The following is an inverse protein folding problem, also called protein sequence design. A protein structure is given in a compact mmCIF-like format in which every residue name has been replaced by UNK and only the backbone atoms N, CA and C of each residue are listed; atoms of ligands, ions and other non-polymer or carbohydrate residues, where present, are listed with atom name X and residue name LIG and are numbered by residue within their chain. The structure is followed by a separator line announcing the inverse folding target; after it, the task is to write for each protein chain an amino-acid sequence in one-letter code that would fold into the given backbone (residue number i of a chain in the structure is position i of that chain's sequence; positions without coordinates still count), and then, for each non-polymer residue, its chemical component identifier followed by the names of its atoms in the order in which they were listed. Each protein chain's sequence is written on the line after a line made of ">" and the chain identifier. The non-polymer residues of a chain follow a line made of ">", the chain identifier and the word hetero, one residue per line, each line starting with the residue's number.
data_IF_587107917953
#
_entry.id   IF_587107917953
#
_cell.length_a   1.000
_cell.length_b   1.000
_cell.length_c   1.000
_cell.angle_alpha   90.00
_cell.angle_beta   90.00
_cell.angle_gamma   90.00
#
_symmetry.space_group_name_H-M   'P 1'
#
loop_
_entity.id
_entity.type
_entity.pdbx_description
1 polymer ?
#
# COMPACT_ATOMS: atom_id res chain seq x y z
N UNK A 1 -16.48 0.47 -4.73
CA UNK A 1 -15.14 0.90 -4.78
C UNK A 1 -14.49 0.09 -3.48
N UNK A 2 -13.51 -0.49 -3.13
CA UNK A 2 -12.70 -1.21 -2.53
C UNK A 2 -11.69 -0.39 -2.37
N UNK A 3 -11.12 0.13 -1.04
CA UNK A 3 -10.57 0.35 -0.02
C UNK A 3 -9.10 -0.80 0.65
N UNK A 4 -8.21 -0.74 0.40
CA UNK A 4 -6.94 -1.35 0.58
C UNK A 4 -6.45 -0.79 1.74
N UNK A 5 -6.39 -1.50 2.94
CA UNK A 5 -5.46 -0.71 4.28
C UNK A 5 -4.46 -1.60 4.68
N UNK A 6 -3.18 -1.05 4.15
CA UNK A 6 -1.86 -1.28 4.29
C UNK A 6 -0.87 -0.33 5.17
N UNK A 7 -0.79 -1.82 6.60
CA UNK A 7 -0.14 -0.68 7.69
C UNK A 7 1.17 -1.33 7.58
N UNK A 8 2.59 -0.81 7.67
CA UNK A 8 3.28 -1.48 7.22
C UNK A 8 4.09 -0.72 9.13
N UNK A 9 4.85 -1.23 9.30
CA UNK A 9 6.14 -0.62 10.21
C UNK A 9 7.19 -0.75 9.43
N UNK A 10 7.87 0.63 9.51
CA UNK A 10 9.64 0.52 9.11
C UNK A 10 10.60 0.61 9.76
N UNK A 11 11.43 -0.22 9.60
CA UNK A 11 12.79 -0.16 10.52
C UNK A 11 13.40 1.26 10.94
N UNK A 12 13.68 1.28 12.74
CA UNK A 12 14.23 2.85 12.49
C UNK A 12 15.14 3.13 11.39
N UNK A 13 15.37 4.12 11.31
CA UNK A 13 15.91 5.06 10.24
C UNK A 13 16.19 4.80 8.79
N UNK A 14 14.98 3.90 8.41
CA UNK A 14 14.91 3.25 7.42
C UNK A 14 13.66 4.26 6.79
N UNK A 15 13.06 5.43 7.01
CA UNK A 15 11.92 6.03 6.82
C UNK A 15 12.24 6.64 5.44
N UNK A 16 13.46 7.28 5.29
CA UNK A 16 13.35 8.09 3.83
C UNK A 16 13.56 6.65 2.53
N UNK A 17 13.94 6.14 3.06
CA UNK A 17 14.62 4.87 2.00
C UNK A 17 12.87 4.51 2.24
N UNK A 18 11.91 3.67 2.91
CA UNK A 18 10.90 3.46 2.32
C UNK A 18 10.03 4.30 1.65
N UNK A 19 10.52 5.79 1.50
CA UNK A 19 9.41 6.85 1.49
C UNK A 19 10.26 6.83 -0.08
N UNK A 20 11.21 6.65 -0.48
CA UNK A 20 11.73 6.98 -1.57
C UNK A 20 11.22 5.79 -2.27
N UNK A 21 11.06 4.69 -2.31
CA UNK A 21 10.82 3.31 -2.40
C UNK A 21 9.39 3.31 -3.11
N UNK A 22 8.95 3.72 -1.78
CA UNK A 22 7.17 3.78 -2.42
C UNK A 22 6.73 5.34 -3.42
N UNK A 23 7.18 5.86 -3.55
CA UNK A 23 7.17 6.93 -4.76
C UNK A 23 7.70 6.76 -5.83
N UNK A 24 8.41 5.57 -6.04
CA UNK A 24 9.00 5.06 -7.42
C UNK A 24 7.86 3.49 -7.40
N UNK A 25 6.93 3.07 -6.51
CA UNK A 25 6.25 1.71 -6.81
C UNK A 25 4.68 2.96 -7.39
N UNK A 26 5.27 3.84 -6.99
CA UNK A 26 3.45 4.28 -7.22
C UNK A 26 3.28 3.99 -9.01
N UNK A 27 4.22 4.29 -9.77
CA UNK A 27 3.65 4.20 -11.24
C UNK A 27 3.40 2.48 -12.06
N UNK A 28 3.60 1.64 -10.03
CA UNK A 28 3.44 0.15 -10.85
C UNK A 28 2.11 0.39 -10.39
N UNK A 29 1.65 0.73 -9.40
CA UNK A 29 0.05 1.01 -8.98
C UNK A 29 -0.96 1.71 -9.96
N UNK A 30 -0.23 2.83 -10.49
CA UNK A 30 -1.18 3.40 -11.75
C UNK A 30 -1.52 2.92 -12.59
N UNK A 31 -0.85 1.91 -13.13
CA UNK A 31 -0.85 0.78 -13.87
C UNK A 31 -1.39 -0.60 -13.90
N UNK A 32 -1.47 -0.99 -12.44
CA UNK A 32 -2.60 -1.95 -11.84
C UNK A 32 -3.47 -1.29 -12.50
N UNK A 33 -4.64 -2.88 -12.92
CA UNK A 33 -5.91 -2.83 -13.50
C UNK A 33 -6.84 -2.65 -12.28
N UNK A 34 -7.41 -1.67 -12.61
CA UNK A 34 -8.65 -1.67 -11.33
C UNK A 34 -7.80 -0.82 -10.36
N UNK A 35 -6.93 -0.17 -10.19
CA UNK A 35 -6.39 0.45 -9.29
C UNK A 35 -6.96 2.28 -9.64
N UNK A 36 -7.17 2.62 -8.22
CA UNK A 36 -8.24 4.32 -8.83
C UNK A 36 -7.44 5.03 -8.08
N UNK A 37 -6.76 5.31 -7.02
CA UNK A 37 -6.05 5.98 -6.06
C UNK A 37 -4.91 4.94 -5.42
N UNK A 38 -3.68 5.94 -5.14
CA UNK A 38 -2.69 5.28 -3.81
C UNK A 38 -2.15 6.43 -3.18
N UNK A 39 -2.52 6.36 -1.85
CA UNK A 39 -1.76 7.60 -1.20
C UNK A 39 -0.94 6.35 0.22
N UNK A 40 -0.26 7.41 0.89
CA UNK A 40 0.80 6.79 1.89
C UNK A 40 0.32 7.95 2.81
N UNK A 41 0.00 7.55 3.98
CA UNK A 41 0.04 8.61 5.52
C UNK A 41 0.85 7.86 6.21
N UNK A 42 1.80 8.89 7.12
CA UNK A 42 2.33 8.25 8.16
C UNK A 42 1.52 9.06 9.53
N UNK A 43 2.15 7.51 10.41
CA UNK A 43 1.38 7.92 11.82
C UNK A 43 1.97 9.57 12.50
N UNK A 44 1.72 9.96 13.13
CA UNK A 44 2.10 11.50 14.20
C UNK A 44 2.59 10.77 15.19
N UNK A 45 1.94 9.83 16.26
CA UNK A 45 2.22 9.08 17.17
C UNK A 45 3.18 8.45 17.25
N UNK A 46 3.59 7.52 16.16
CA UNK A 46 4.21 6.18 15.82
C UNK A 46 4.73 6.50 14.32
N UNK A 47 5.75 7.71 14.56
CA UNK A 47 6.70 7.29 13.06
C UNK A 47 6.95 6.52 11.73
N UNK A 48 7.59 5.57 13.25
CA UNK A 48 7.89 4.26 11.75
C UNK A 48 6.61 3.53 11.53
N UNK A 49 5.19 4.20 11.86
CA UNK A 49 3.66 3.15 11.21
C UNK A 49 3.36 3.98 10.00
N UNK A 50 4.23 3.21 8.80
CA UNK A 50 3.03 4.08 7.72
C UNK A 50 1.62 3.02 7.15
N UNK A 51 0.40 3.81 6.59
CA UNK A 51 -0.51 3.25 6.02
C UNK A 51 -0.21 3.25 4.62
N UNK A 52 -0.56 2.62 3.73
CA UNK A 52 -0.88 2.63 2.08
C UNK A 52 -2.45 2.60 2.33
N UNK A 53 -3.22 3.44 1.40
CA UNK A 53 -4.44 3.53 1.09
C UNK A 53 -4.74 3.18 -0.35
N UNK A 54 -5.21 2.29 -0.65
CA UNK A 54 -5.12 1.81 -2.22
C UNK A 54 -6.91 1.82 -2.53
N UNK A 55 -7.23 2.91 -3.42
CA UNK A 55 -8.62 2.57 -4.04
C UNK A 55 -8.80 1.60 -5.50
N UNK A 56 -9.58 0.43 -5.22
CA UNK A 56 -9.51 -1.12 -5.77
C UNK A 56 -11.04 -0.59 -7.12
N UNK A 57 -11.33 -0.95 -8.09
CA UNK A 57 -12.28 -0.89 -8.46
C UNK A 57 -13.33 -2.30 -7.80
N UNK A 58 -12.40 -3.54 -7.59
CA UNK A 58 -13.00 -4.66 -6.93
C UNK A 58 -11.81 -5.19 -5.93
N UNK A 59 -12.52 -6.57 -5.48
CA UNK A 59 -11.60 -6.97 -4.38
C UNK A 59 -10.85 -7.75 -5.12
N UNK A 60 -11.08 -8.29 -6.03
CA UNK A 60 -10.09 -9.27 -7.27
C UNK A 60 -8.86 -8.78 -7.98
N UNK A 61 -9.88 -7.35 -7.95
CA UNK A 61 -8.29 -6.48 -9.09
C UNK A 61 -6.87 -6.34 -7.90
N UNK A 62 -6.97 -6.21 -6.72
CA UNK A 62 -6.24 -6.66 -6.14
C UNK A 62 -5.26 -7.97 -5.07
N UNK A 63 -6.27 -8.59 -4.85
CA UNK A 63 -5.93 -10.08 -4.32
C UNK A 63 -5.79 -11.49 -5.21
N UNK A 64 -6.08 -11.13 -6.67
CA UNK A 64 -6.14 -12.36 -7.67
C UNK A 64 -4.89 -11.57 -8.95
N UNK A 65 -5.15 -10.35 -9.02
CA UNK A 65 -4.83 -9.85 -10.48
C UNK A 65 -3.78 -9.60 -10.06
N UNK A 66 -3.55 -8.57 -9.28
CA UNK A 66 -2.24 -7.25 -8.54
C UNK A 66 -1.37 -8.47 -7.54
N UNK A 67 -1.72 -9.64 -6.93
CA UNK A 67 -0.82 -10.16 -6.00
C UNK A 67 -0.40 -11.15 -6.90
N UNK A 68 -1.19 -11.69 -7.82
CA UNK A 68 -0.81 -12.82 -8.73
C UNK A 68 0.22 -12.06 -9.79
N UNK A 69 0.68 -10.75 -9.79
CA UNK A 69 1.40 -10.09 -11.28
C UNK A 69 2.95 -10.05 -11.01
N UNK A 70 3.70 -9.93 -11.49
CA UNK A 70 4.83 -9.58 -11.70
C UNK A 70 5.02 -8.17 -11.16
N UNK A 71 4.26 -7.39 -11.53
CA UNK A 71 4.76 -6.06 -10.67
C UNK A 71 4.43 -6.27 -8.70
N UNK A 72 3.29 -6.86 -8.46
CA UNK A 72 3.32 -6.77 -7.01
C UNK A 72 4.57 -7.53 -6.41
N UNK A 73 5.35 -8.33 -7.09
CA UNK A 73 7.03 -8.81 -6.90
C UNK A 73 7.41 -7.69 -7.23
N UNK A 74 7.89 -6.72 -7.87
CA UNK A 74 8.72 -5.53 -8.29
C UNK A 74 8.32 -4.39 -7.24
N UNK A 75 7.40 -4.29 -6.83
CA UNK A 75 6.91 -3.71 -5.67
C UNK A 75 7.55 -4.25 -4.21
N UNK A 76 6.99 -5.17 -4.11
CA UNK A 76 7.67 -5.83 -2.71
C UNK A 76 9.09 -5.76 -2.93
N UNK A 77 9.77 -5.80 -3.61
CA UNK A 77 11.17 -6.06 -3.79
C UNK A 77 12.00 -4.50 -3.74
N UNK A 78 11.15 -3.61 -3.92
CA UNK A 78 11.35 -2.43 -3.79
C UNK A 78 11.51 -1.32 -2.09
N UNK A 79 10.63 -2.23 -1.40
CA UNK A 79 10.16 -1.86 0.05
C UNK A 79 10.24 -2.85 1.12
N UNK A 80 10.41 -4.05 0.78
CA UNK A 80 9.99 -4.96 1.87
C UNK A 80 11.12 -5.18 2.64
N UNK A 81 12.89 -4.36 1.91
CA UNK A 81 13.46 -4.77 3.34
C UNK A 81 13.58 -3.36 4.07
N UNK A 82 12.89 -2.36 3.99
CA UNK A 82 12.69 -1.69 5.06
C UNK A 82 11.51 -2.43 6.49
N UNK A 83 10.63 -3.12 5.96
CA UNK A 83 9.85 -3.49 6.57
C UNK A 83 10.53 -4.27 8.27
N UNK A 84 9.70 -3.93 9.33
CA UNK A 84 9.59 -4.39 10.44
C UNK A 84 8.42 -5.60 10.62
N UNK A 85 9.18 -6.81 10.20
CA UNK A 85 7.71 -7.35 10.18
C UNK A 85 6.69 -7.67 9.30
N UNK A 86 6.13 -8.25 9.18
CA UNK A 86 5.23 -8.60 8.07
C UNK A 86 4.11 -7.56 7.96
N UNK A 87 3.27 -6.83 6.31
CA UNK A 87 2.75 -5.85 6.57
C UNK A 87 1.12 -6.46 7.19
N UNK A 88 0.23 -5.88 7.41
CA UNK A 88 -1.17 -6.07 7.81
C UNK A 88 -1.75 -5.50 6.93
N UNK A 89 -3.00 -6.20 6.23
CA UNK A 89 -3.63 -5.59 5.29
C UNK A 89 -5.02 -6.02 5.81
N UNK A 90 -5.92 -5.08 5.23
CA UNK A 90 -7.43 -4.86 5.37
C UNK A 90 -8.17 -4.79 4.33
N UNK A 91 -9.27 -5.06 3.91
CA UNK A 91 -9.95 -4.11 2.62
C UNK A 91 -11.69 -3.45 3.48
N UNK A 92 -11.33 -2.55 2.62
CA UNK A 92 -12.71 -2.08 3.70
C UNK A 92 -13.78 -1.14 2.54
N UNK A 93 -15.11 -1.39 2.42
CA UNK A 93 -15.81 -1.11 1.89
C UNK A 93 -16.59 0.47 2.49
N UNK A 94 -17.78 1.34 1.23
CA UNK A 94 -18.23 2.67 1.71
C UNK A 94 -18.86 1.86 2.72
N UNK A 95 -19.37 2.41 4.36
CA UNK A 95 -20.75 2.01 4.73
C UNK A 95 -21.36 2.77 4.60
N UNK A 96 -21.14 4.42 5.40
CA UNK A 96 -21.61 5.76 5.37
C UNK A 96 -20.70 6.56 4.88
N UNK A 97 -20.65 7.78 4.64
CA UNK A 97 -20.48 9.22 3.73
C UNK A 97 -21.60 9.78 4.32
N UNK A 98 -20.78 10.37 5.45
CA UNK A 98 -21.77 11.33 6.52
C UNK A 98 -21.83 12.63 6.27
N UNK A 99 -20.60 13.12 5.34
CA UNK A 99 -20.86 14.67 4.45
C UNK A 99 -20.37 14.53 3.02
#
# INVERSE_FOLDING_TARGET
>A
MILEIAQIDVKPGLEAEFEAGIAKAAAIFKSAKGCRSFAVRRSIEKPQRYRLLIEWETLENHTVDFTGSQAWKDYRAMVSPCFEGPPSVEHTELALQAF
#
